data_IF_206136144521
#
_entry.id   IF_206136144521
#
_cell.length_a   1.000
_cell.length_b   1.000
_cell.length_c   1.000
_cell.angle_alpha   90.00
_cell.angle_beta   90.00
_cell.angle_gamma   90.00
#
_symmetry.space_group_name_H-M   'P 1'
#
loop_
_entity.id
_entity.type
_entity.pdbx_description
1 polymer ?
#
# COMPACT_ATOMS: atom_id res chain seq x y z
N UNK A 1 -31.09 7.78 -11.73
CA UNK A 1 -30.31 6.27 -11.04
C UNK A 1 -29.59 6.98 -9.73
N UNK A 2 -29.28 6.87 -8.54
CA UNK A 2 -28.53 7.75 -7.91
C UNK A 2 -27.96 6.93 -7.11
N UNK A 3 -26.58 7.01 -7.39
CA UNK A 3 -25.83 6.32 -6.82
C UNK A 3 -25.71 6.65 -4.96
N UNK A 4 -26.28 5.63 -4.56
CA UNK A 4 -26.14 5.61 -2.81
C UNK A 4 -24.48 5.37 -2.56
N UNK A 5 -23.59 6.43 -2.51
CA UNK A 5 -22.33 6.22 -2.43
C UNK A 5 -22.25 6.17 -0.55
N UNK A 6 -22.47 4.93 -0.22
CA UNK A 6 -22.32 4.43 0.76
C UNK A 6 -20.69 5.21 1.34
N UNK A 7 -20.52 6.14 1.75
CA UNK A 7 -18.97 6.80 2.77
C UNK A 7 -19.03 5.25 3.27
N UNK A 8 -18.57 4.28 3.35
CA UNK A 8 -18.00 3.34 4.54
C UNK A 8 -16.78 4.44 5.16
N UNK A 9 -16.84 4.67 6.61
CA UNK A 9 -16.17 5.52 7.42
C UNK A 9 -14.78 4.72 7.66
N UNK A 10 -13.96 5.41 6.78
CA UNK A 10 -12.15 4.77 7.34
C UNK A 10 -11.70 3.83 8.25
N UNK A 11 -12.60 3.90 9.59
CA UNK A 11 -12.51 3.32 10.60
C UNK A 11 -13.67 1.72 10.44
N UNK A 12 -14.31 2.06 9.48
CA UNK A 12 -15.14 0.63 9.43
C UNK A 12 -14.00 -0.22 8.56
N UNK A 13 -13.52 0.03 7.45
CA UNK A 13 -12.38 -0.61 6.86
C UNK A 13 -11.13 -1.11 7.65
N UNK A 14 -10.51 0.07 7.38
CA UNK A 14 -8.89 -0.12 8.27
C UNK A 14 -8.99 -0.14 10.01
N UNK A 15 -9.69 -0.03 10.68
CA UNK A 15 -10.14 0.29 11.83
C UNK A 15 -9.50 1.99 13.03
N UNK A 16 -9.12 2.27 13.30
CA UNK A 16 -8.67 3.08 14.26
C UNK A 16 -7.40 3.13 14.18
N UNK A 17 -6.40 2.88 14.30
CA UNK A 17 -4.83 2.96 14.26
C UNK A 17 -4.39 2.15 13.12
N UNK A 18 -3.89 2.59 12.02
CA UNK A 18 -2.98 2.47 11.09
C UNK A 18 -1.41 2.77 11.19
N UNK A 19 -0.65 1.87 10.86
CA UNK A 19 0.69 2.11 10.88
C UNK A 19 1.35 2.15 9.90
N UNK A 20 2.74 3.07 8.83
CA UNK A 20 3.24 3.12 8.22
C UNK A 20 4.90 2.46 8.82
N UNK A 21 4.58 1.43 7.81
CA UNK A 21 5.80 0.08 8.70
C UNK A 21 6.60 0.65 7.65
N UNK A 22 8.15 0.10 8.37
CA UNK A 22 9.46 0.25 7.69
C UNK A 22 9.64 -0.71 6.86
N UNK A 23 10.34 -0.41 5.59
CA UNK A 23 10.89 -1.44 4.74
C UNK A 23 12.19 -2.14 5.71
N UNK A 24 12.42 -3.21 6.31
CA UNK A 24 13.66 -4.11 6.68
C UNK A 24 14.45 -4.60 5.59
N UNK A 25 15.76 -4.34 5.76
CA UNK A 25 16.74 -4.40 4.60
C UNK A 25 18.08 -4.92 5.52
N UNK A 26 18.74 -6.09 5.05
CA UNK A 26 19.91 -7.02 6.02
C UNK A 26 20.98 -5.92 5.88
N UNK A 27 22.24 -6.28 6.36
CA UNK A 27 23.45 -5.44 6.02
C UNK A 27 24.01 -5.32 4.40
N UNK A 28 23.45 -6.33 3.85
CA UNK A 28 24.05 -6.04 2.09
C UNK A 28 23.04 -5.00 1.04
N UNK A 29 21.80 -4.33 2.19
CA UNK A 29 20.85 -3.56 1.67
C UNK A 29 19.59 -4.68 0.83
N UNK A 30 19.43 -5.83 1.03
CA UNK A 30 18.74 -7.08 0.74
C UNK A 30 17.05 -6.73 1.35
N UNK A 31 16.18 -6.82 1.15
CA UNK A 31 15.15 -7.81 1.88
C UNK A 31 15.20 -8.40 2.71
N UNK A 32 14.78 -7.84 3.95
CA UNK A 32 15.23 -8.84 5.01
C UNK A 32 13.42 -9.44 5.07
N UNK A 33 13.00 -10.26 4.35
CA UNK A 33 11.46 -10.68 4.51
C UNK A 33 11.03 -11.22 5.86
N UNK A 34 12.23 -11.84 6.78
CA UNK A 34 12.33 -12.32 8.16
C UNK A 34 11.99 -11.29 9.40
N UNK A 35 12.53 -10.70 9.29
CA UNK A 35 12.32 -9.09 9.95
C UNK A 35 11.22 -8.57 9.71
N UNK A 36 10.81 -8.51 8.42
CA UNK A 36 9.50 -8.04 8.20
C UNK A 36 8.41 -8.53 8.37
N UNK A 37 8.33 -10.00 8.65
CA UNK A 37 7.22 -11.03 9.40
C UNK A 37 7.31 -10.30 10.67
N UNK A 38 8.07 -10.69 11.44
CA UNK A 38 8.52 -9.94 12.83
C UNK A 38 8.16 -8.76 13.27
N UNK A 39 8.32 -8.00 12.12
CA UNK A 39 7.97 -6.19 12.99
C UNK A 39 6.25 -6.79 12.44
N UNK A 40 5.52 -6.95 11.58
CA UNK A 40 4.20 -6.88 11.11
C UNK A 40 3.89 -7.63 12.67
N UNK A 41 4.01 -8.53 12.90
CA UNK A 41 3.56 -9.66 14.07
C UNK A 41 3.38 -8.74 15.00
N UNK A 42 4.48 -8.10 15.55
CA UNK A 42 4.44 -7.43 16.54
C UNK A 42 3.49 -6.18 16.86
N UNK A 43 3.42 -5.49 15.17
CA UNK A 43 2.61 -4.24 15.57
C UNK A 43 1.67 -4.75 15.76
N UNK A 44 0.93 -5.84 15.20
CA UNK A 44 -0.70 -6.11 15.41
C UNK A 44 -0.68 -6.82 16.71
N UNK A 45 0.12 -7.66 17.15
CA UNK A 45 0.39 -7.70 18.79
C UNK A 45 -0.27 -6.59 19.64
N UNK A 46 0.63 -5.59 18.92
CA UNK A 46 0.28 -4.51 20.09
C UNK A 46 -0.89 -3.84 19.66
N UNK A 47 -1.64 -3.65 19.11
CA UNK A 47 -3.06 -3.47 18.56
C UNK A 47 -2.76 -2.46 17.39
N UNK A 48 -2.19 -2.92 16.62
CA UNK A 48 -2.57 -1.49 15.10
C UNK A 48 -3.83 -2.95 14.77
N UNK A 49 -4.10 -2.01 13.63
CA UNK A 49 -5.40 -2.27 13.31
C UNK A 49 -5.27 -2.50 11.60
N UNK A 50 -4.39 -1.60 10.61
CA UNK A 50 -3.69 -1.70 9.74
C UNK A 50 -2.38 -1.61 9.32
N UNK A 51 -1.24 -2.00 8.71
CA UNK A 51 -0.17 -1.99 7.93
C UNK A 51 0.12 -1.41 6.83
N UNK A 52 0.68 -0.18 6.53
CA UNK A 52 0.80 0.67 5.48
C UNK A 52 2.14 0.19 4.58
N UNK A 53 2.64 -0.70 3.63
CA UNK A 53 3.48 -1.32 3.07
C UNK A 53 3.72 -0.31 2.03
N UNK A 54 5.06 -0.20 1.87
CA UNK A 54 5.73 0.40 0.73
C UNK A 54 5.20 1.86 0.42
N UNK A 55 5.18 2.60 1.37
CA UNK A 55 4.42 4.06 1.19
C UNK A 55 6.03 4.83 1.85
N UNK A 56 6.04 5.93 1.77
CA UNK A 56 7.27 6.60 2.05
C UNK A 56 8.05 6.45 3.72
N UNK A 57 7.42 5.95 4.58
CA UNK A 57 8.36 5.63 6.09
C UNK A 57 8.78 4.24 5.11
N UNK A 58 7.88 3.22 4.66
CA UNK A 58 8.69 2.37 3.59
C UNK A 58 10.19 2.55 2.41
N UNK A 59 10.26 3.87 2.41
CA UNK A 59 11.09 3.41 1.54
C UNK A 59 11.13 2.91 0.28
N UNK A 60 9.58 3.60 -0.21
CA UNK A 60 9.30 3.06 -1.72
C UNK A 60 9.74 3.66 -2.98
N UNK A 61 10.49 4.73 -2.92
CA UNK A 61 11.03 5.15 -4.15
C UNK A 61 12.13 4.12 -4.57
N UNK A 62 13.11 3.82 -3.69
CA UNK A 62 14.06 3.00 -3.57
C UNK A 62 13.64 1.51 -3.60
N UNK A 63 12.53 0.98 -3.53
CA UNK A 63 12.28 -0.83 -3.23
C UNK A 63 11.53 -1.03 -4.70
N UNK A 64 12.26 -2.14 -5.75
CA UNK A 64 11.69 -2.66 -6.85
C UNK A 64 10.12 -3.13 -6.47
N UNK A 65 9.46 -3.24 -7.59
CA UNK A 65 8.08 -3.71 -7.34
C UNK A 65 7.80 -5.32 -6.90
N UNK A 66 9.41 -5.72 -7.63
CA UNK A 66 9.51 -7.27 -6.83
C UNK A 66 9.43 -7.71 -5.45
N UNK A 67 10.35 -6.11 -4.94
CA UNK A 67 9.97 -5.83 -3.17
C UNK A 67 9.37 -5.72 -3.05
N UNK A 68 8.51 -4.59 -3.30
CA UNK A 68 6.79 -4.58 -2.96
C UNK A 68 6.20 -5.79 -2.63
N UNK A 69 5.86 -6.47 -3.62
CA UNK A 69 5.31 -7.81 -3.36
C UNK A 69 5.74 -8.59 -2.89
N UNK A 70 6.79 -9.28 -2.71
CA UNK A 70 7.22 -9.83 -1.58
C UNK A 70 7.10 -9.71 -0.39
N UNK A 71 7.56 -8.70 -0.02
CA UNK A 71 7.04 -7.97 1.83
C UNK A 71 5.20 -8.19 1.84
N UNK A 72 4.92 -7.35 0.53
CA UNK A 72 2.95 -7.92 1.20
C UNK A 72 3.08 -9.40 1.39
N UNK A 73 3.25 -10.15 0.26
CA UNK A 73 2.79 -11.66 0.34
C UNK A 73 2.96 -11.63 1.85
N UNK A 74 4.65 -11.91 2.53
CA UNK A 74 5.59 -11.90 3.61
C UNK A 74 4.65 -11.51 4.90
N UNK A 75 3.97 -10.23 4.98
CA UNK A 75 3.11 -9.76 5.56
C UNK A 75 1.79 -10.47 5.90
N UNK A 76 1.10 -10.16 4.66
CA UNK A 76 -0.30 -10.87 4.54
C UNK A 76 -0.42 -12.46 5.10
N UNK A 77 0.75 -13.59 4.65
CA UNK A 77 1.27 -14.66 5.23
C UNK A 77 1.08 -14.92 6.79
N UNK A 78 1.76 -13.98 7.28
CA UNK A 78 2.40 -13.71 9.01
C UNK A 78 0.81 -12.78 9.96
N UNK A 79 0.22 -12.16 9.23
CA UNK A 79 -0.43 -11.59 10.21
C UNK A 79 -2.24 -12.13 10.02
N UNK A 80 -2.01 -12.56 8.27
CA UNK A 80 -3.65 -12.84 8.12
C UNK A 80 -4.69 -12.41 8.51
N UNK A 81 -5.93 -12.54 8.67
CA UNK A 81 -6.70 -11.39 8.91
C UNK A 81 -6.64 -10.31 10.20
N UNK A 82 -5.90 -10.57 10.83
CA UNK A 82 -5.66 -10.04 12.36
C UNK A 82 -5.34 -8.45 12.00
N UNK A 83 -5.16 -8.40 10.79
CA UNK A 83 -5.21 -6.71 10.06
C UNK A 83 -5.23 -6.51 8.83
N UNK A 84 -5.24 -5.14 8.46
CA UNK A 84 -5.32 -4.19 6.75
C UNK A 84 -3.83 -4.53 6.70
N UNK A 85 -4.13 -4.71 5.22
CA UNK A 85 -2.68 -4.46 4.69
C UNK A 85 -3.61 -3.08 3.24
N UNK A 86 -2.70 -1.98 3.32
CA UNK A 86 -2.86 -0.75 2.60
C UNK A 86 -1.67 -1.10 2.02
N UNK A 87 -1.19 -1.34 0.79
CA UNK A 87 -0.27 -1.60 -0.49
C UNK A 87 0.17 0.06 -0.87
N UNK A 88 1.49 0.57 -1.03
CA UNK A 88 1.97 2.40 -1.71
C UNK A 88 1.95 1.57 -2.85
N UNK A 89 0.76 2.43 -3.70
CA UNK A 89 0.86 1.58 -5.30
C UNK A 89 1.57 3.33 -5.82
N UNK A 90 1.73 4.29 -4.82
CA UNK A 90 2.03 5.71 -6.12
C UNK A 90 3.46 5.90 -6.70
N UNK A 91 3.35 6.08 -7.84
CA UNK A 91 4.68 6.75 -8.82
C UNK A 91 4.52 7.88 -9.54
N UNK A 92 4.96 8.51 -9.96
CA UNK A 92 5.16 10.03 -10.76
C UNK A 92 4.87 9.48 -12.51
N UNK A 93 4.95 8.47 -12.40
CA UNK A 93 4.26 7.79 -13.92
C UNK A 93 3.35 7.24 -13.53
N UNK A 94 1.87 7.62 -14.23
CA UNK A 94 0.60 7.22 -14.02
C UNK A 94 0.60 5.63 -14.30
N UNK A 95 1.24 5.07 -15.72
CA UNK A 95 1.23 3.97 -16.29
C UNK A 95 2.20 2.86 -14.91
N UNK A 96 3.17 3.00 -14.53
CA UNK A 96 3.66 2.23 -13.58
C UNK A 96 2.91 2.54 -12.09
N UNK A 97 1.98 3.62 -11.63
CA UNK A 97 1.23 3.41 -10.95
C UNK A 97 -0.09 2.65 -10.38
N UNK A 98 -0.48 2.52 -12.22
CA UNK A 98 -1.72 1.75 -12.23
C UNK A 98 -0.61 -0.04 -12.18
N UNK A 99 0.17 -0.46 -12.76
CA UNK A 99 0.83 -1.77 -12.60
C UNK A 99 0.65 -1.84 -11.43
N UNK A 100 1.50 -1.05 -10.54
CA UNK A 100 1.55 -1.51 -9.36
C UNK A 100 0.45 -1.89 -7.96
N UNK A 101 -1.00 -0.74 -8.51
CA UNK A 101 -2.14 -1.22 -8.00
C UNK A 101 -2.89 -2.57 -8.04
N UNK A 102 -2.37 -2.74 -9.57
CA UNK A 102 -2.79 -4.35 -9.84
C UNK A 102 -1.76 -5.44 -9.36
N UNK A 103 -0.83 -5.28 -9.19
CA UNK A 103 0.33 -5.98 -8.33
C UNK A 103 0.04 -6.27 -6.99
N UNK A 104 -0.58 -5.06 -6.63
CA UNK A 104 -0.75 -5.19 -5.16
C UNK A 104 -1.86 -5.88 -4.88
N UNK A 105 -3.02 -5.61 -5.33
CA UNK A 105 -4.39 -6.44 -5.70
C UNK A 105 -4.09 -8.09 -5.36
N UNK A 106 -3.88 -8.28 -6.27
CA UNK A 106 -3.11 -9.68 -7.20
C UNK A 106 -2.43 -10.85 -5.94
N UNK A 107 -1.79 -9.53 -5.08
CA UNK A 107 -0.90 -10.28 -3.84
C UNK A 107 -1.68 -9.92 -2.58
N UNK A 108 -2.56 -9.36 -2.64
CA UNK A 108 -3.70 -9.80 -1.62
C UNK A 108 -3.88 -8.63 -0.49
N UNK A 109 -3.57 -7.21 -1.35
CA UNK A 109 -3.62 -5.63 -0.16
C UNK A 109 -5.14 -5.82 -0.09
N UNK A 110 -5.26 -5.27 0.76
CA UNK A 110 -6.97 -4.88 0.97
C UNK A 110 -7.20 -3.42 0.66
N UNK A 111 -5.97 -2.81 0.16
CA UNK A 111 -6.53 -1.33 -0.24
C UNK A 111 -4.76 -0.46 -0.80
N UNK A 112 -5.48 0.60 -1.23
CA UNK A 112 -4.33 1.20 -2.02
C UNK A 112 -3.62 2.19 -1.63
N UNK A 113 -2.35 3.03 -0.96
CA UNK A 113 -2.10 4.67 -1.13
C UNK A 113 -1.06 4.80 -2.35
N UNK A 114 -2.13 6.27 -2.72
CA UNK A 114 -1.47 6.61 -4.03
C UNK A 114 -1.12 7.60 -3.83
N UNK A 115 -0.13 8.29 -3.90
CA UNK A 115 0.53 9.79 -4.11
C UNK A 115 0.36 10.56 -5.11
N UNK A 116 0.17 11.84 -5.44
CA UNK A 116 0.05 12.91 -6.49
C UNK A 116 1.14 12.93 -7.54
N UNK A 117 1.49 12.73 -8.44
CA UNK A 117 2.89 12.82 -9.22
C UNK A 117 3.65 13.79 -9.07
N UNK A 118 4.89 13.35 -8.37
CA UNK A 118 5.71 14.15 -7.62
C UNK A 118 6.88 14.79 -8.42
N UNK A 119 7.86 15.67 -8.49
CA UNK A 119 8.93 16.09 -9.32
C UNK A 119 7.99 17.20 -11.00
N UNK A 120 6.97 16.24 -11.61
CA UNK A 120 6.75 16.63 -12.30
C UNK A 120 5.02 17.96 -12.39
N UNK A 121 4.80 18.28 -11.01
CA UNK A 121 4.07 19.03 -11.03
C UNK A 121 2.64 19.27 -11.99
N UNK A 122 2.09 18.31 -12.31
CA UNK A 122 0.95 18.04 -13.25
C UNK A 122 0.22 19.17 -12.87
N UNK A 123 -1.03 19.82 -13.70
CA UNK A 123 -2.10 20.78 -13.39
C UNK A 123 -2.94 19.51 -12.57
N UNK A 124 -4.13 20.51 -12.02
CA UNK A 124 -5.16 20.05 -10.73
C UNK A 124 -6.13 18.95 -11.96
N UNK A 125 -6.15 18.92 -13.45
CA UNK A 125 -6.79 17.75 -14.18
C UNK A 125 -6.04 16.83 -14.37
N UNK A 126 -4.59 17.17 -14.55
CA UNK A 126 -3.75 16.08 -14.54
C UNK A 126 -4.06 14.96 -13.44
N UNK A 127 -3.71 16.08 -11.98
CA UNK A 127 -3.74 14.86 -10.72
C UNK A 127 -4.94 14.01 -10.72
N UNK A 128 -6.33 14.85 -11.27
CA UNK A 128 -7.89 13.80 -11.12
C UNK A 128 -7.51 12.66 -11.74
N UNK A 129 -6.82 13.27 -13.02
CA UNK A 129 -6.75 11.76 -14.22
C UNK A 129 -5.67 10.83 -13.81
N UNK A 130 -4.85 11.12 -13.21
CA UNK A 130 -3.73 10.01 -12.44
C UNK A 130 -4.44 9.12 -11.27
N UNK A 131 -5.23 9.86 -10.83
CA UNK A 131 -5.89 9.37 -9.05
C UNK A 131 -6.97 8.43 -10.02
N UNK A 132 -7.84 8.63 -10.83
CA UNK A 132 -8.56 7.76 -11.99
C UNK A 132 -8.68 6.99 -12.46
N UNK A 133 -7.28 7.06 -13.21
CA UNK A 133 -6.49 5.73 -13.48
C UNK A 133 -5.95 4.65 -12.61
N UNK A 134 -5.64 5.05 -11.51
CA UNK A 134 -5.60 4.19 -10.70
C UNK A 134 -6.17 3.52 -9.86
N UNK A 135 -7.59 4.37 -9.78
CA UNK A 135 -9.11 3.82 -9.30
C UNK A 135 -9.44 2.85 -10.12
N UNK A 136 -9.61 2.89 -11.61
CA UNK A 136 -10.32 2.23 -12.58
C UNK A 136 -9.01 0.59 -12.89
N UNK A 137 -8.25 0.78 -11.89
CA UNK A 137 -7.00 -0.27 -12.18
C UNK A 137 -7.29 -1.54 -11.26
N UNK A 138 -8.13 -1.99 -9.97
CA UNK A 138 -8.77 -2.27 -9.47
C UNK A 138 -9.62 -2.36 -8.56
N UNK A 139 -10.83 -3.18 -7.86
CA UNK A 139 -11.70 -2.64 -7.29
C UNK A 139 -11.69 -2.32 -6.04
N UNK A 140 -9.90 -2.63 -5.46
CA UNK A 140 -9.78 -1.88 -3.95
C UNK A 140 -9.89 -0.58 -3.79
N UNK A 141 -10.05 0.10 -2.40
CA UNK A 141 -10.28 1.06 -2.14
C UNK A 141 -9.06 1.96 -2.27
#
# INVERSE_FOLDING_TARGET
>A
MGLSCKVDRGADIFGTVCVAMVTPFDSDGALDLAAGRRLAAHLVENGIDALVLAGTTGESPTTSPEEKVALLKAVREEVGDRAKIVAGAGSNDTRHAVALAKEAADAGADALLAVTPYYSKPSQAGVAAHFEAIAAATDLP
#
